data_IF_819979708628
#
_entry.id   IF_819979708628
#
_cell.length_a   1.000
_cell.length_b   1.000
_cell.length_c   1.000
_cell.angle_alpha   90.00
_cell.angle_beta   90.00
_cell.angle_gamma   90.00
#
_symmetry.space_group_name_H-M   'P 1'
#
loop_
_entity.id
_entity.type
_entity.pdbx_description
1 polymer ?
#
# COMPACT_ATOMS: atom_id res chain seq x y z
N UNK A 1 28.42 26.72 5.42
CA UNK A 1 26.87 26.44 4.31
C UNK A 1 26.00 25.89 5.71
N UNK A 2 24.97 26.76 6.01
CA UNK A 2 24.02 26.12 6.90
C UNK A 2 23.31 25.83 6.23
N UNK A 3 22.57 24.39 6.84
CA UNK A 3 22.15 23.38 6.93
C UNK A 3 20.28 23.83 7.05
N UNK A 4 20.19 25.17 6.62
CA UNK A 4 18.69 25.74 7.50
C UNK A 4 17.49 25.89 6.30
N UNK A 5 16.19 25.57 6.29
CA UNK A 5 15.17 25.19 5.59
C UNK A 5 14.25 26.66 6.21
N UNK A 6 13.84 27.39 5.32
CA UNK A 6 12.96 28.25 5.56
C UNK A 6 11.26 27.08 5.58
N UNK A 7 10.75 27.55 6.41
CA UNK A 7 9.46 27.13 6.52
C UNK A 7 8.50 28.24 6.55
N UNK A 8 7.87 27.33 5.09
CA UNK A 8 6.68 29.17 4.36
C UNK A 8 5.73 29.41 5.38
N UNK A 9 5.45 28.39 6.65
CA UNK A 9 4.10 28.46 7.20
C UNK A 9 4.18 29.75 8.39
N UNK A 10 5.21 30.13 9.18
CA UNK A 10 5.94 30.86 9.74
C UNK A 10 6.84 31.56 10.04
N UNK A 11 7.50 31.37 8.52
CA UNK A 11 8.62 32.38 7.97
C UNK A 11 9.89 32.25 8.99
N UNK A 12 9.71 31.06 9.94
CA UNK A 12 10.78 30.61 10.88
C UNK A 12 12.46 29.64 9.42
N UNK A 13 13.57 29.52 10.21
CA UNK A 13 14.12 29.08 9.88
C UNK A 13 14.75 27.76 10.56
N UNK A 14 14.53 26.29 10.47
CA UNK A 14 15.16 25.28 11.20
C UNK A 14 15.84 24.41 10.16
N UNK A 15 16.75 23.53 11.06
CA UNK A 15 17.82 22.45 10.91
C UNK A 15 16.85 21.41 9.66
N UNK A 16 15.69 20.82 10.27
CA UNK A 16 14.84 20.26 9.76
C UNK A 16 13.21 20.69 9.55
N UNK A 17 12.49 20.25 8.50
CA UNK A 17 11.52 20.60 8.17
C UNK A 17 10.71 19.83 9.14
N UNK A 18 9.33 21.03 9.58
CA UNK A 18 8.26 20.20 10.45
C UNK A 18 7.81 19.37 9.60
N UNK A 19 6.34 18.66 10.28
CA UNK A 19 5.73 17.42 9.74
C UNK A 19 4.97 17.68 8.63
N UNK A 20 4.72 16.91 7.66
CA UNK A 20 3.81 17.14 6.60
C UNK A 20 4.72 18.17 5.41
N UNK A 21 5.88 18.04 6.01
CA UNK A 21 6.80 19.37 4.84
C UNK A 21 8.19 18.57 4.69
N UNK A 22 8.69 18.72 3.53
CA UNK A 22 10.28 17.95 2.77
C UNK A 22 11.10 19.01 2.99
N UNK A 23 12.72 18.59 3.27
CA UNK A 23 13.00 19.88 2.80
C UNK A 23 13.69 19.77 1.14
N UNK A 24 13.63 21.23 0.74
CA UNK A 24 13.99 21.67 -0.91
C UNK A 24 15.59 21.75 -1.29
N UNK A 25 15.96 21.25 -1.14
CA UNK A 25 18.02 21.94 -1.52
C UNK A 25 18.11 22.68 -1.77
N UNK A 26 17.47 23.19 -3.74
CA UNK A 26 17.69 23.86 -4.43
C UNK A 26 16.86 25.42 -3.82
N UNK A 27 15.74 25.76 -3.42
CA UNK A 27 15.67 26.95 -2.88
C UNK A 27 15.82 27.01 -0.82
N UNK A 28 16.10 26.01 -0.60
CA UNK A 28 16.46 25.93 0.84
C UNK A 28 15.00 26.32 1.89
N UNK A 29 13.84 25.75 1.44
CA UNK A 29 12.39 25.53 1.92
C UNK A 29 11.94 24.29 2.01
N UNK A 30 11.01 24.25 3.09
CA UNK A 30 10.22 23.67 3.61
C UNK A 30 8.82 23.09 2.69
N UNK A 31 8.87 22.35 1.95
CA UNK A 31 7.86 22.27 0.86
C UNK A 31 6.82 21.12 1.27
N UNK A 32 5.71 21.54 1.04
CA UNK A 32 4.62 20.79 1.41
C UNK A 32 4.65 19.12 1.32
N UNK A 33 4.18 18.04 1.70
CA UNK A 33 4.13 16.86 1.16
C UNK A 33 2.76 17.03 0.30
N UNK A 34 2.68 15.63 -0.56
CA UNK A 34 1.29 15.56 -1.22
C UNK A 34 -0.18 15.34 0.01
N UNK A 35 -0.99 15.48 -0.47
CA UNK A 35 -2.34 15.50 0.31
C UNK A 35 -2.75 14.46 0.87
N UNK A 36 -2.52 13.30 0.65
CA UNK A 36 -2.70 12.28 1.22
C UNK A 36 -1.43 11.56 1.74
N UNK A 37 0.06 12.27 2.19
CA UNK A 37 1.16 12.00 2.70
C UNK A 37 1.36 12.78 3.90
N UNK A 38 1.18 11.92 5.19
CA UNK A 38 1.82 12.40 6.72
C UNK A 38 3.44 12.85 6.42
N UNK A 39 4.51 12.06 5.91
CA UNK A 39 5.96 12.20 5.76
C UNK A 39 6.17 11.48 4.26
N UNK A 40 7.33 12.69 3.46
CA UNK A 40 7.71 12.85 2.27
C UNK A 40 9.20 12.95 2.28
N UNK A 41 9.95 12.62 1.30
CA UNK A 41 11.40 13.05 0.98
C UNK A 41 11.71 14.60 -0.56
N UNK A 42 9.89 14.17 -0.82
CA UNK A 42 9.60 15.03 -2.62
C UNK A 42 7.98 14.77 -2.72
N UNK A 43 7.83 15.53 -3.33
CA UNK A 43 6.64 15.82 -4.23
C UNK A 43 5.62 14.65 -4.69
N UNK A 44 6.83 13.32 -4.54
CA UNK A 44 6.09 12.28 -5.08
C UNK A 44 6.36 10.96 -4.47
N UNK A 45 6.81 10.63 -3.36
CA UNK A 45 7.59 10.16 -2.68
C UNK A 45 7.19 9.92 -1.44
N UNK A 46 6.21 9.57 -0.80
CA UNK A 46 5.68 9.08 0.49
C UNK A 46 6.38 7.94 1.09
N UNK A 47 6.62 8.46 2.63
CA UNK A 47 7.01 7.66 3.62
C UNK A 47 5.99 7.21 4.54
N UNK A 48 5.34 7.69 4.67
CA UNK A 48 3.99 7.52 5.61
C UNK A 48 2.92 7.89 5.33
N UNK A 49 1.60 7.75 5.10
CA UNK A 49 0.14 8.31 4.88
C UNK A 49 -0.69 8.74 5.82
N UNK A 50 -1.58 9.61 5.69
CA UNK A 50 -2.68 10.00 6.64
C UNK A 50 -3.32 9.16 7.38
N UNK A 51 -3.24 8.64 8.43
CA UNK A 51 -4.16 7.58 8.92
C UNK A 51 -5.76 8.04 8.78
N UNK A 52 -6.48 7.16 8.32
CA UNK A 52 -7.86 6.94 8.33
C UNK A 52 -8.25 7.07 6.70
N UNK A 53 -8.11 5.61 5.94
CA UNK A 53 -8.75 5.62 4.86
C UNK A 53 -7.31 5.45 3.53
N UNK A 54 -6.16 5.86 3.75
CA UNK A 54 -5.03 5.94 3.01
C UNK A 54 -4.11 4.65 3.12
N UNK A 55 -3.52 4.05 2.26
CA UNK A 55 -2.45 2.62 2.13
C UNK A 55 -1.42 3.29 1.48
N UNK A 56 -0.23 3.02 1.92
CA UNK A 56 1.10 3.25 1.57
C UNK A 56 1.27 2.12 0.37
N UNK A 57 1.44 2.49 -0.77
CA UNK A 57 1.91 1.49 -1.83
C UNK A 57 3.66 1.05 -2.25
N UNK A 58 4.00 0.35 -2.12
CA UNK A 58 5.68 0.30 -1.79
C UNK A 58 5.73 0.61 -3.03
N UNK A 59 5.51 0.32 -4.39
CA UNK A 59 5.87 -0.06 -5.37
C UNK A 59 6.32 1.47 -6.23
N UNK A 60 5.50 2.60 -5.50
CA UNK A 60 5.05 3.55 -5.97
C UNK A 60 5.41 5.32 -5.01
N UNK A 61 5.26 4.20 -3.76
CA UNK A 61 5.83 5.33 -2.69
C UNK A 61 4.11 6.64 -2.61
N UNK A 62 2.76 5.86 -3.30
CA UNK A 62 1.88 6.72 -3.17
C UNK A 62 1.39 6.47 -2.22
N UNK A 63 0.22 7.53 -1.60
CA UNK A 63 -1.15 7.00 -0.52
C UNK A 63 -2.44 6.75 -1.39
N UNK A 64 -2.99 5.48 -1.38
CA UNK A 64 -4.10 4.92 -2.17
C UNK A 64 -5.24 5.07 -1.34
N UNK A 65 -6.15 5.72 -1.82
CA UNK A 65 -7.88 4.81 -0.74
C UNK A 65 -7.95 3.45 -0.99
N UNK A 66 -7.49 3.08 -2.34
CA UNK A 66 -7.90 1.44 -2.61
C UNK A 66 -6.59 0.80 -2.79
N UNK A 67 -6.39 -0.51 -2.47
CA UNK A 67 -5.10 -1.01 -2.76
C UNK A 67 -5.64 -1.38 -4.36
N UNK A 68 -4.14 -1.32 -5.24
CA UNK A 68 -4.56 -1.87 -6.26
C UNK A 68 -4.94 -3.40 -6.84
N UNK A 69 -5.32 -4.02 -7.56
CA UNK A 69 -4.88 -5.81 -7.72
C UNK A 69 -4.04 -6.25 -7.81
N UNK A 70 -3.75 -7.37 -6.72
CA UNK A 70 -2.76 -8.55 -6.45
C UNK A 70 -2.39 -8.11 -5.36
N UNK A 71 -2.80 -6.68 -4.52
CA UNK A 71 -3.17 -6.88 -3.09
C UNK A 71 -3.88 -6.09 -2.43
N UNK A 72 -3.77 -6.18 -1.18
CA UNK A 72 -4.72 -5.96 0.13
C UNK A 72 -4.38 -4.61 1.01
N UNK A 73 -5.55 -4.10 1.83
CA UNK A 73 -5.23 -3.14 2.53
C UNK A 73 -5.00 -3.97 4.05
N UNK A 74 -3.71 -3.55 4.34
CA UNK A 74 -3.00 -4.01 5.39
C UNK A 74 -3.31 -2.94 6.79
N UNK A 75 -4.55 -3.17 7.61
CA UNK A 75 -4.84 -2.20 8.04
C UNK A 75 -3.79 -1.80 9.69
N UNK A 76 -3.40 -2.60 10.04
CA UNK A 76 -2.32 -2.74 10.86
C UNK A 76 -1.09 -1.84 10.63
N UNK A 77 -0.41 -1.92 9.14
CA UNK A 77 0.78 -1.62 8.84
C UNK A 77 0.61 -0.12 8.03
N UNK A 78 -0.78 0.16 7.75
CA UNK A 78 -1.47 1.37 6.40
C UNK A 78 -0.53 1.30 5.32
N UNK A 79 -0.39 0.11 4.49
CA UNK A 79 0.38 -1.01 3.26
C UNK A 79 -1.03 -1.16 2.19
N UNK A 80 -0.44 -1.42 1.01
CA UNK A 80 -0.63 -2.17 0.50
C UNK A 80 0.17 -3.02 0.02
N UNK A 81 -0.26 -4.71 0.88
CA UNK A 81 0.25 -5.75 0.80
C UNK A 81 -0.03 -6.43 0.04
N UNK A 82 1.60 -7.44 -1.14
CA UNK A 82 0.85 -8.13 -2.09
C UNK A 82 0.37 -9.44 -1.17
N UNK A 83 -0.81 -10.06 -3.00
CA UNK A 83 -1.51 -10.85 -2.31
C UNK A 83 -0.40 -12.04 -2.75
N UNK A 84 -0.34 -13.39 -2.36
CA UNK A 84 0.45 -14.70 -2.94
C UNK A 84 0.43 -14.76 -4.72
N UNK A 85 1.02 -15.17 -5.30
CA UNK A 85 1.01 -15.23 -6.60
C UNK A 85 -0.12 -16.08 -6.87
N UNK A 86 -0.81 -16.78 -6.36
CA UNK A 86 -1.67 -18.04 -6.67
C UNK A 86 -2.74 -16.82 -7.10
N UNK A 87 -3.13 -15.93 -5.96
CA UNK A 87 -4.31 -14.78 -5.79
C UNK A 87 -3.98 -14.23 -6.95
N UNK A 88 -5.48 -13.84 -7.77
CA UNK A 88 -5.32 -12.49 -8.50
C UNK A 88 -6.10 -11.13 -7.82
N UNK A 89 -6.61 -11.88 -6.28
CA UNK A 89 -7.47 -10.97 -4.95
C UNK A 89 -7.51 -11.77 -4.11
N UNK A 90 -7.01 -11.12 -2.91
CA UNK A 90 -7.17 -11.35 -1.50
C UNK A 90 -7.78 -10.48 -0.37
N UNK A 91 -7.86 -11.17 0.66
CA UNK A 91 -8.10 -9.80 1.61
C UNK A 91 -7.44 -10.40 3.07
N UNK A 92 -7.45 -9.42 3.64
CA UNK A 92 -6.90 -9.50 5.55
C UNK A 92 -5.33 -10.77 5.78
N UNK A 93 -5.44 -11.11 4.42
CA UNK A 93 -3.73 -11.70 4.39
C UNK A 93 -3.49 -12.21 2.97
N UNK A 94 -2.42 -12.63 2.74
CA UNK A 94 -1.71 -12.84 1.65
C UNK A 94 -2.06 -13.96 0.68
N UNK A 95 -2.66 -14.92 1.61
CA UNK A 95 -2.97 -16.50 1.18
C UNK A 95 -4.53 -16.54 1.17
N UNK A 96 -5.26 -15.87 1.56
CA UNK A 96 -6.72 -15.79 1.81
C UNK A 96 -7.31 -15.35 0.53
N UNK A 97 -7.59 -16.15 -0.49
CA UNK A 97 -7.45 -15.53 -2.04
C UNK A 97 -8.85 -15.37 -1.69
N UNK A 98 -9.72 -14.18 -2.83
CA UNK A 98 -10.93 -13.90 -3.06
C UNK A 98 -11.10 -14.36 -4.15
N UNK A 99 -10.05 -14.43 -5.36
CA UNK A 99 -10.21 -14.98 -6.78
C UNK A 99 -8.52 -15.35 -7.26
N UNK A 100 -8.57 -16.04 -8.59
CA UNK A 100 -7.44 -16.93 -8.19
C UNK A 100 -7.14 -16.37 -10.01
N UNK A 101 -5.24 -16.55 -10.23
CA UNK A 101 -4.84 -16.75 -11.23
C UNK A 101 -5.57 -17.24 -12.31
N UNK A 102 -5.08 -17.17 -13.58
CA UNK A 102 -5.18 -18.08 -14.71
C UNK A 102 -4.30 -19.56 -13.97
N UNK A 103 -5.12 -20.05 -14.77
CA UNK A 103 -4.79 -21.75 -14.04
C UNK A 103 -4.61 -22.32 -12.91
N UNK A 104 -5.21 -21.48 -11.70
CA UNK A 104 -5.78 -21.72 -10.56
C UNK A 104 -7.11 -21.93 -10.37
N UNK A 105 -7.24 -22.80 -9.07
CA UNK A 105 -8.92 -22.88 -9.01
C UNK A 105 -9.32 -22.54 -7.08
N UNK A 106 -10.18 -21.46 -7.13
CA UNK A 106 -10.57 -21.20 -5.45
C UNK A 106 -11.13 -22.73 -4.91
N UNK A 107 -10.86 -22.78 -3.91
CA UNK A 107 -10.95 -23.72 -2.61
C UNK A 107 -11.42 -23.14 -1.52
N UNK A 108 -12.22 -23.18 -0.94
CA UNK A 108 -13.15 -22.55 0.08
C UNK A 108 -12.14 -23.59 1.31
N UNK A 109 -11.26 -23.19 2.06
CA UNK A 109 -10.61 -24.11 3.56
C UNK A 109 -11.61 -23.69 4.46
N UNK A 110 -12.52 -22.56 5.03
CA UNK A 110 -12.98 -22.75 6.10
C UNK A 110 -14.35 -21.55 5.83
N UNK A 111 -14.86 -21.65 6.52
CA UNK A 111 -16.24 -20.30 6.72
C UNK A 111 -16.35 -18.88 6.36
N UNK A 112 -14.37 -18.34 6.06
CA UNK A 112 -13.77 -17.30 5.85
C UNK A 112 -12.39 -17.33 4.85
N UNK A 113 -12.40 -18.73 5.32
CA UNK A 113 -10.83 -18.49 4.32
C UNK A 113 -10.92 -19.25 3.09
N UNK A 114 -10.08 -18.75 2.48
CA UNK A 114 -10.34 -19.72 0.65
C UNK A 114 -8.78 -19.57 0.04
N UNK A 115 -8.77 -20.52 -0.95
CA UNK A 115 -7.15 -20.56 -1.11
C UNK A 115 -7.20 -20.79 -2.94
N UNK A 116 -5.93 -20.86 -3.48
CA UNK A 116 -5.78 -21.23 -4.84
C UNK A 116 -4.60 -22.10 -4.97
N UNK A 117 -5.93 -23.46 -5.91
CA UNK A 117 -4.73 -24.51 -5.70
C UNK A 117 -4.94 -24.87 -7.42
N UNK A 118 -3.27 -25.47 -7.86
CA UNK A 118 -3.56 -25.90 -9.32
C UNK A 118 -4.26 -27.12 -9.91
N UNK A 119 -4.81 -27.59 -9.17
CA UNK A 119 -5.89 -28.83 -9.12
C UNK A 119 -6.69 -28.88 -8.39
N UNK A 120 -8.17 -29.39 -8.22
CA UNK A 120 -8.87 -29.79 -7.24
C UNK A 120 -8.78 -31.39 -6.14
N UNK A 121 -8.87 -31.18 -4.94
CA UNK A 121 -7.97 -32.18 -4.36
C UNK A 121 -9.10 -33.16 -4.57
N UNK A 122 -8.93 -34.25 -4.25
CA UNK A 122 -10.17 -35.81 -4.29
C UNK A 122 -11.39 -35.22 -3.55
N UNK A 123 -12.34 -35.41 -4.11
CA UNK A 123 -13.68 -35.32 -3.57
C UNK A 123 -13.93 -34.22 -4.17
N UNK A 124 -13.74 -33.55 -4.30
CA UNK A 124 -14.26 -31.76 -5.40
C UNK A 124 -13.93 -32.28 -6.78
N UNK A 125 -14.87 -31.34 -7.70
CA UNK A 125 -14.60 -31.45 -9.30
C UNK A 125 -14.46 -30.24 -9.54
N UNK A 126 -13.26 -29.82 -10.44
CA UNK A 126 -13.43 -28.37 -11.10
C UNK A 126 -14.77 -28.18 -12.35
N UNK A 127 -15.33 -27.24 -11.84
CA UNK A 127 -16.25 -25.79 -12.28
C UNK A 127 -16.27 -24.57 -12.48
N UNK A 128 -15.72 -24.47 -13.84
CA UNK A 128 -15.01 -22.85 -13.95
C UNK A 128 -13.63 -22.98 -13.21
N UNK A 129 -13.78 -21.67 -11.92
CA UNK A 129 -11.78 -21.18 -11.78
C UNK A 129 -12.42 -21.78 -10.31
N UNK A 130 -13.56 -22.60 -9.75
CA UNK A 130 -13.72 -23.44 -8.77
C UNK A 130 -13.69 -24.58 -8.45
N UNK A 131 -13.13 -25.13 -7.48
CA UNK A 131 -13.42 -26.43 -6.67
C UNK A 131 -14.33 -26.95 -6.20
#
# INVERSE_FOLDING_TARGET
>A
SSNYYLNTLDNSCNLACPSNTYPENVTQMCLQCPSACSACTNSTYCLACIPNRTYLYPSTHACLSACPLSSFANTSTSTCDPCAAKCLTCSASPSNCLSCNANYYLIQLSVTTYDCVSSCPQGYYQQSQNC
#
